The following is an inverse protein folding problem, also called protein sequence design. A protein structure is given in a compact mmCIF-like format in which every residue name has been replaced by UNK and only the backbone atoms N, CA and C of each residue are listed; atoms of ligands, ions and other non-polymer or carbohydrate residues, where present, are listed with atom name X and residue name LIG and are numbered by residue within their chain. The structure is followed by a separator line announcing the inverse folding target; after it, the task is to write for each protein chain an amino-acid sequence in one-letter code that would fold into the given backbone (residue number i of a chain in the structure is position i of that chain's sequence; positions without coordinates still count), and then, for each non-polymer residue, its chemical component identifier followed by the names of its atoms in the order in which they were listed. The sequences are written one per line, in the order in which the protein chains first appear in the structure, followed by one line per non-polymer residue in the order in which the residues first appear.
data_IF_356155537331
#
_entry.id   IF_356155537331
#
_cell.length_a   1.000
_cell.length_b   1.000
_cell.length_c   1.000
_cell.angle_alpha   90.00
_cell.angle_beta   90.00
_cell.angle_gamma   90.00
#
_symmetry.space_group_name_H-M   'P 1'
#
loop_
_entity.id
_entity.type
_entity.pdbx_description
1 polymer ?
#
# COMPACT_ATOMS: atom_id res chain seq x y z
N UNK A 1 4.65 -18.55 0.43
CA UNK A 1 3.09 -18.09 1.46
C UNK A 1 2.13 -18.27 0.74
N UNK A 2 0.88 -17.80 1.79
CA UNK A 2 -0.20 -17.89 1.33
C UNK A 2 -0.91 -17.08 1.21
N UNK A 3 -2.17 -16.58 0.67
CA UNK A 3 -2.85 -15.24 0.45
C UNK A 3 -3.10 -14.47 1.82
N UNK A 4 -3.65 -15.89 2.79
CA UNK A 4 -3.74 -14.88 4.27
C UNK A 4 -2.67 -14.14 4.67
N UNK A 5 -1.44 -14.63 4.71
CA UNK A 5 -0.45 -14.23 5.07
C UNK A 5 -0.06 -12.53 4.57
N UNK A 6 -0.23 -12.46 3.41
CA UNK A 6 -0.34 -11.51 2.33
C UNK A 6 -1.38 -9.79 2.87
N UNK A 7 -2.89 -10.74 2.94
CA UNK A 7 -3.74 -10.09 3.31
C UNK A 7 -3.58 -9.69 4.52
N UNK A 8 -3.41 -10.41 5.87
CA UNK A 8 -2.76 -9.83 7.15
C UNK A 8 -1.94 -8.84 7.23
N UNK A 9 -0.90 -8.33 6.21
CA UNK A 9 -0.20 -7.47 5.96
C UNK A 9 -0.77 -6.14 5.40
N UNK A 10 -1.38 -6.70 4.03
CA UNK A 10 -2.26 -5.08 4.25
C UNK A 10 -3.41 -4.71 5.11
N UNK A 11 -3.75 -5.32 6.07
CA UNK A 11 -4.18 -5.32 7.11
C UNK A 11 -3.54 -4.28 8.13
N UNK A 12 -3.08 -4.88 8.61
CA UNK A 12 -1.78 -4.32 9.52
C UNK A 12 -1.21 -2.79 8.88
N UNK A 13 -1.04 -2.94 7.74
CA UNK A 13 -0.58 -1.41 7.10
C UNK A 13 -1.84 -0.80 7.12
N UNK A 14 -2.84 -0.63 6.90
CA UNK A 14 -4.27 0.05 7.24
C UNK A 14 -4.78 0.16 8.65
N UNK A 15 -4.58 -0.61 9.32
CA UNK A 15 -4.68 -0.29 10.95
C UNK A 15 -3.56 0.86 11.38
N UNK A 16 -2.03 1.08 10.76
CA UNK A 16 -1.53 1.91 11.15
C UNK A 16 -2.26 3.50 11.00
N UNK A 17 -3.10 3.43 10.13
CA UNK A 17 -3.96 5.07 9.58
C UNK A 17 -5.49 4.50 9.93
N UNK A 18 -5.51 3.76 11.17
CA UNK A 18 -7.28 4.42 11.51
C UNK A 18 -7.57 4.54 12.03
N UNK A 19 -8.39 5.76 11.33
CA UNK A 19 -9.37 7.04 11.94
C UNK A 19 -8.38 8.21 11.71
N UNK A 20 -7.24 8.10 11.19
CA UNK A 20 -6.61 9.23 10.45
C UNK A 20 -7.05 9.82 8.98
N UNK A 21 -7.74 8.67 8.66
CA UNK A 21 -8.41 8.47 6.36
C UNK A 21 -9.81 9.22 7.07
N UNK A 22 -10.75 9.60 8.03
CA UNK A 22 -11.80 9.86 8.17
C UNK A 22 -12.02 11.09 7.29
N UNK A 23 -13.34 11.30 6.45
CA UNK A 23 -14.00 10.22 6.10
C UNK A 23 -13.93 9.41 5.56
N UNK A 24 -12.86 8.44 5.35
CA UNK A 24 -12.64 7.66 4.19
C UNK A 24 -12.28 6.33 5.26
N UNK A 25 -12.20 4.84 5.13
CA UNK A 25 -11.88 3.95 5.45
C UNK A 25 -10.35 3.97 5.21
N UNK A 26 -9.81 3.57 6.47
CA UNK A 26 -8.09 3.18 6.40
C UNK A 26 -8.54 1.88 5.35
N UNK A 27 -7.71 2.17 4.50
CA UNK A 27 -6.87 0.97 3.29
C UNK A 27 -5.81 0.24 3.58
N UNK A 28 -5.19 -1.05 3.27
CA UNK A 28 -4.08 -1.37 3.00
C UNK A 28 -3.76 -2.24 1.55
N UNK A 29 -2.87 -2.27 0.82
CA UNK A 29 -2.13 -2.72 -0.49
C UNK A 29 -0.96 -3.27 -0.39
N UNK A 30 -1.17 -4.86 -0.83
CA UNK A 30 0.06 -5.18 -1.03
C UNK A 30 0.64 -5.59 -2.43
N UNK A 31 1.58 -5.46 -2.69
CA UNK A 31 2.00 -5.97 -3.74
C UNK A 31 2.99 -7.26 -4.24
N UNK A 32 3.08 -8.01 -4.69
CA UNK A 32 3.63 -9.52 -4.70
C UNK A 32 4.59 -9.01 -5.91
N UNK A 33 5.77 -10.02 -6.41
CA UNK A 33 6.02 -10.60 -7.79
C UNK A 33 7.07 -11.91 -7.24
N UNK A 34 6.19 -13.01 -7.51
CA UNK A 34 7.03 -14.61 -7.83
C UNK A 34 7.17 -14.66 -6.44
N UNK A 35 6.30 -14.24 -5.69
CA UNK A 35 6.03 -14.67 -3.63
C UNK A 35 7.05 -13.42 -3.42
N UNK A 36 7.87 -13.02 -3.85
CA UNK A 36 8.20 -11.68 -3.04
C UNK A 36 7.32 -10.44 -2.99
N UNK A 37 7.19 -9.86 -2.00
CA UNK A 37 6.63 -8.82 -1.27
C UNK A 37 7.60 -7.34 -2.12
N UNK A 38 6.77 -6.57 -2.70
CA UNK A 38 7.90 -5.01 -3.51
C UNK A 38 7.28 -4.41 -2.59
N UNK A 39 5.95 -3.75 -2.44
CA UNK A 39 5.37 -2.90 -1.72
C UNK A 39 4.38 -2.80 -0.66
N UNK A 40 4.05 -2.21 0.40
CA UNK A 40 3.15 -2.28 0.80
C UNK A 40 2.92 -1.24 1.97
N UNK A 41 1.40 -0.61 1.08
CA UNK A 41 1.25 1.26 1.69
C UNK A 41 -0.54 0.72 2.14
N UNK A 42 -0.51 1.60 2.30
CA UNK A 42 -2.12 2.39 3.26
C UNK A 42 -2.91 3.52 2.87
N UNK A 43 -3.74 3.81 2.57
CA UNK A 43 -4.40 5.05 2.54
C UNK A 43 -4.33 5.91 4.09
N UNK A 44 -3.41 7.47 3.41
CA UNK A 44 -3.36 7.96 5.26
C UNK A 44 -3.72 8.90 5.49
N UNK A 45 -4.56 10.08 4.36
CA UNK A 45 -5.59 10.46 4.55
C UNK A 45 -6.52 10.99 3.87
N UNK A 46 -7.52 11.36 4.26
CA UNK A 46 -9.07 12.00 3.26
C UNK A 46 -8.25 12.74 2.23
N UNK A 47 -8.83 12.62 0.96
CA UNK A 47 -8.50 13.15 -0.07
C UNK A 47 -6.86 13.37 -0.99
N UNK A 48 -6.26 12.31 -0.23
CA UNK A 48 -4.86 11.58 -0.71
C UNK A 48 -4.89 10.51 -1.10
N UNK A 49 -4.28 9.92 -2.56
CA UNK A 49 -4.32 8.59 -3.38
C UNK A 49 -4.61 7.24 -2.30
N UNK A 50 -5.16 6.66 -2.58
CA UNK A 50 -5.43 5.29 -2.21
C UNK A 50 -4.59 4.60 -2.01
N UNK A 51 -4.38 3.24 -1.41
CA UNK A 51 -3.62 2.36 -0.80
C UNK A 51 -2.65 2.00 -1.78
N UNK A 52 -3.99 1.32 -3.08
CA UNK A 52 -3.43 0.67 -4.33
C UNK A 52 -2.80 1.52 -5.12
N UNK A 53 -2.66 2.66 -5.54
CA UNK A 53 -1.90 3.89 -6.27
C UNK A 53 -0.44 4.21 -5.60
N UNK A 54 -0.57 3.74 -4.31
CA UNK A 54 0.89 4.00 -3.38
C UNK A 54 1.49 2.63 -3.53
N UNK A 55 0.56 1.53 -3.42
CA UNK A 55 1.99 0.43 -3.56
C UNK A 55 1.79 0.04 -5.17
N UNK A 56 1.38 0.57 -6.13
CA UNK A 56 1.72 0.71 -7.27
C UNK A 56 3.13 1.36 -7.55
N UNK A 57 2.93 2.60 -6.82
CA UNK A 57 4.12 3.33 -7.47
C UNK A 57 5.24 3.08 -6.51
N UNK A 58 5.07 2.41 -5.20
CA UNK A 58 6.55 1.83 -4.76
C UNK A 58 6.85 0.92 -5.33
N UNK A 59 6.01 -0.24 -6.23
CA UNK A 59 6.33 -1.36 -6.76
C UNK A 59 6.99 -0.81 -8.12
N UNK A 60 6.03 0.23 -8.75
CA UNK A 60 6.96 0.72 -9.74
C UNK A 60 8.25 1.27 -9.74
N UNK A 61 8.85 2.14 -8.54
CA UNK A 61 9.80 2.68 -8.32
C UNK A 61 11.00 1.50 -7.44
N UNK A 62 10.62 0.19 -6.81
CA UNK A 62 11.34 -0.88 -6.90
C UNK A 62 11.80 -1.23 -8.27
N UNK A 63 11.09 -1.61 -8.87
CA UNK A 63 11.53 -2.60 -10.05
C UNK A 63 11.77 -1.59 -11.27
N UNK A 64 11.95 -0.24 -11.18
CA UNK A 64 12.42 0.57 -12.75
C UNK A 64 13.70 1.10 -11.94
N UNK A 65 14.04 0.95 -10.78
CA UNK A 65 15.00 1.89 -9.80
C UNK A 65 14.99 3.17 -10.50
N UNK A 66 13.99 3.94 -10.75
CA UNK A 66 13.47 5.06 -10.92
C UNK A 66 12.21 5.77 -10.40
N UNK A 67 12.58 6.86 -9.39
CA UNK A 67 11.61 7.61 -8.51
C UNK A 67 10.58 8.47 -9.37
N UNK A 68 9.55 8.75 -9.02
CA UNK A 68 8.74 9.62 -9.83
C UNK A 68 8.36 10.46 -9.27
N UNK A 69 8.38 11.82 -9.34
CA UNK A 69 7.59 12.84 -8.72
C UNK A 69 5.95 12.75 -8.84
N UNK A 70 5.82 12.44 -7.61
CA UNK A 70 4.00 12.03 -7.45
C UNK A 70 3.62 13.11 -6.64
N UNK A 71 3.12 14.37 -6.74
CA UNK A 71 2.55 15.46 -6.19
C UNK A 71 1.37 15.46 -6.53
#
# INVERSE_FOLDING_TARGET
MTDEFYMQLALNKAWEYQGLTYPNPAVGAVITLDGKILAIEAHQKAGTSHAEVLALLSAYEILSDTLIDFN
#
